data_IF_018636366355
#
_entry.id   IF_018636366355
#
_cell.length_a   1.000
_cell.length_b   1.000
_cell.length_c   1.000
_cell.angle_alpha   90.00
_cell.angle_beta   90.00
_cell.angle_gamma   90.00
#
_symmetry.space_group_name_H-M   'P 1'
#
loop_
_entity.id
_entity.type
_entity.pdbx_description
1 polymer ?
#
# COMPACT_ATOMS: atom_id res chain seq x y z
N UNK A 1 -2.80 -2.20 -15.25
CA UNK A 1 -3.65 -1.20 -16.13
C UNK A 1 -4.63 -1.00 -15.88
N UNK A 2 -6.38 -0.69 -15.02
CA UNK A 2 -7.34 -1.01 -14.39
C UNK A 2 -7.50 0.26 -13.51
N UNK A 3 -6.74 -0.46 -12.54
CA UNK A 3 -6.41 1.12 -11.49
C UNK A 3 -5.58 2.07 -12.13
N UNK A 4 -4.11 2.02 -13.12
CA UNK A 4 -4.04 3.46 -13.67
C UNK A 4 -5.03 4.14 -13.88
N UNK A 5 -6.53 4.02 -15.07
CA UNK A 5 -7.15 4.51 -15.37
C UNK A 5 -8.07 4.98 -14.73
N UNK A 6 -8.01 4.05 -13.64
CA UNK A 6 -9.34 4.68 -12.22
C UNK A 6 -8.53 5.73 -11.35
N UNK A 7 -7.69 5.99 -10.88
CA UNK A 7 -6.37 6.78 -10.18
C UNK A 7 -6.27 7.68 -10.82
N UNK A 8 -6.21 8.01 -12.48
CA UNK A 8 -5.91 9.09 -13.44
C UNK A 8 -7.21 9.88 -13.74
N UNK A 9 -8.09 9.21 -14.46
CA UNK A 9 -9.35 9.58 -14.91
C UNK A 9 -10.34 9.75 -14.09
N UNK A 10 -10.13 9.43 -12.82
CA UNK A 10 -11.37 8.92 -11.88
C UNK A 10 -12.46 8.20 -12.44
N UNK A 11 -12.38 7.37 -13.57
CA UNK A 11 -13.22 6.72 -14.50
C UNK A 11 -12.71 5.40 -14.52
N UNK A 12 -13.52 4.55 -15.17
CA UNK A 12 -13.37 2.85 -15.45
C UNK A 12 -14.10 3.12 -16.68
N UNK A 13 -13.91 2.26 -17.80
CA UNK A 13 -14.39 2.00 -18.58
C UNK A 13 -14.37 0.66 -18.87
N UNK A 14 -15.42 0.02 -19.53
CA UNK A 14 -15.91 -1.82 -19.42
C UNK A 14 -16.37 -1.41 -20.48
N UNK A 15 -15.97 -2.44 -21.68
CA UNK A 15 -16.61 -2.85 -22.74
C UNK A 15 -16.73 -4.57 -22.62
N UNK A 16 -17.82 -5.37 -21.84
CA UNK A 16 -18.12 -6.85 -21.54
C UNK A 16 -19.27 -6.98 -21.96
N UNK A 17 -19.88 -8.31 -22.93
CA UNK A 17 -20.83 -9.08 -22.51
C UNK A 17 -21.74 -7.71 -23.49
N UNK A 18 -21.64 -7.15 -24.38
CA UNK A 18 -22.56 -5.99 -25.31
C UNK A 18 -22.33 -4.57 -24.65
N UNK A 19 -22.18 -5.10 -23.52
CA UNK A 19 -22.54 -3.22 -22.86
C UNK A 19 -20.98 -2.83 -22.72
N UNK A 20 -21.07 -1.45 -23.45
CA UNK A 20 -20.18 -0.54 -23.39
C UNK A 20 -20.48 0.73 -22.21
N UNK A 21 -19.87 0.66 -21.49
CA UNK A 21 -20.19 1.75 -20.25
C UNK A 21 -19.07 2.29 -19.38
N UNK A 22 -18.95 3.83 -18.97
CA UNK A 22 -17.80 4.31 -18.34
C UNK A 22 -18.42 4.46 -16.94
N UNK A 23 -17.87 4.01 -15.97
CA UNK A 23 -18.17 4.59 -14.58
C UNK A 23 -17.55 5.50 -13.51
N UNK A 24 -17.95 6.57 -13.01
CA UNK A 24 -17.04 7.16 -11.99
C UNK A 24 -16.47 6.46 -10.59
N UNK A 25 -15.40 6.61 -10.55
CA UNK A 25 -14.29 5.97 -9.47
C UNK A 25 -13.93 6.82 -8.41
N UNK A 26 -14.87 7.48 -8.22
CA UNK A 26 -14.58 8.90 -6.73
C UNK A 26 -14.17 8.14 -5.35
N UNK A 27 -13.28 7.58 -5.25
CA UNK A 27 -12.85 6.48 -4.04
C UNK A 27 -11.42 7.00 -3.76
N UNK A 28 -11.30 6.89 -1.99
CA UNK A 28 -9.67 7.09 -2.09
C UNK A 28 -9.29 5.61 -2.02
N UNK A 29 -7.92 6.02 -2.37
CA UNK A 29 -7.12 4.51 -2.68
C UNK A 29 -6.15 4.24 -0.98
N UNK A 30 -6.28 3.08 -0.52
CA UNK A 30 -5.14 2.89 0.86
C UNK A 30 -4.59 1.45 0.43
N UNK A 31 -3.15 1.82 0.15
CA UNK A 31 -2.60 0.10 -0.35
C UNK A 31 -1.48 -0.02 0.49
N UNK A 32 -1.70 -1.39 0.71
CA UNK A 32 -0.50 -1.72 1.41
C UNK A 32 0.37 -2.85 0.41
N UNK A 33 1.66 -2.62 0.63
CA UNK A 33 2.58 -3.63 -0.37
C UNK A 33 3.77 -3.60 0.64
N UNK A 34 4.68 -5.01 0.37
CA UNK A 34 5.52 -5.76 1.10
C UNK A 34 6.88 -5.39 -0.25
N UNK A 35 8.01 -5.14 1.00
CA UNK A 35 9.22 -5.03 -0.40
C UNK A 35 9.49 -6.33 -0.40
N UNK A 36 10.07 -6.72 -1.37
CA UNK A 36 10.39 -7.66 -2.53
C UNK A 36 11.06 -8.80 -1.88
N UNK A 37 12.16 -8.29 -1.35
CA UNK A 37 13.34 -9.07 -0.24
C UNK A 37 12.80 -9.35 0.85
N UNK A 38 11.04 -8.88 1.44
CA UNK A 38 10.49 -8.60 2.60
C UNK A 38 11.28 -8.04 3.34
N UNK A 39 12.39 -7.89 3.10
CA UNK A 39 12.58 -6.11 4.14
C UNK A 39 13.04 -5.33 3.15
N UNK A 40 13.10 -4.14 4.20
CA UNK A 40 13.28 -2.94 3.39
C UNK A 40 14.85 -2.73 3.49
N UNK A 41 15.81 -2.45 1.80
CA UNK A 41 17.07 -2.11 2.18
C UNK A 41 17.24 -0.74 2.10
N UNK A 42 18.07 0.07 2.66
CA UNK A 42 17.76 1.15 2.51
C UNK A 42 19.10 1.37 1.16
N UNK A 43 19.83 0.58 1.01
CA UNK A 43 20.97 0.67 -0.33
C UNK A 43 19.90 1.00 -1.59
N UNK A 44 18.98 -0.12 -1.66
CA UNK A 44 18.06 -0.28 -2.82
C UNK A 44 16.85 0.60 -3.21
N UNK A 45 16.48 1.79 -2.31
CA UNK A 45 15.55 2.72 -2.30
C UNK A 45 14.32 2.06 -3.54
N UNK A 46 14.17 2.56 -5.17
CA UNK A 46 13.41 2.18 -5.83
C UNK A 46 13.38 0.79 -6.11
N UNK A 47 14.42 0.02 -5.90
CA UNK A 47 14.17 -1.50 -6.43
C UNK A 47 13.82 -2.29 -5.01
N UNK A 48 13.13 -1.81 -4.13
CA UNK A 48 12.70 -2.73 -3.10
C UNK A 48 11.59 -2.93 -3.59
N UNK A 49 10.73 -1.76 -4.41
CA UNK A 49 9.42 -1.54 -4.70
C UNK A 49 8.91 -2.24 -5.53
N UNK A 50 8.01 -3.05 -6.59
CA UNK A 50 7.44 -3.85 -7.90
C UNK A 50 6.92 -3.12 -8.23
N UNK A 51 6.45 -1.62 -8.03
CA UNK A 51 5.29 -0.65 -8.48
C UNK A 51 6.25 0.32 -9.90
N UNK A 52 4.73 0.09 -10.78
CA UNK A 52 5.62 1.58 -12.15
C UNK A 52 5.18 2.40 -11.07
N UNK A 53 6.70 3.18 -11.36
CA UNK A 53 6.98 4.88 -10.85
C UNK A 53 5.17 5.54 -11.20
N UNK A 54 4.64 5.56 -12.21
CA UNK A 54 3.42 5.90 -12.82
C UNK A 54 2.35 5.75 -11.78
N UNK A 55 2.66 4.86 -11.08
CA UNK A 55 1.68 4.73 -10.07
C UNK A 55 1.89 5.14 -9.04
N UNK A 56 3.39 5.16 -8.76
CA UNK A 56 3.64 5.52 -7.18
C UNK A 56 3.58 7.30 -6.85
N UNK A 57 3.90 7.63 -8.29
CA UNK A 57 3.89 9.44 -8.46
C UNK A 57 2.06 9.93 -8.59
N UNK A 58 1.14 8.64 -8.33
CA UNK A 58 -0.24 9.21 -8.02
C UNK A 58 -0.40 8.93 -6.60
N UNK A 59 0.28 8.75 -5.65
CA UNK A 59 -0.25 8.24 -4.10
C UNK A 59 0.51 9.70 -3.87
N UNK A 60 -0.51 10.67 -2.91
CA UNK A 60 -0.11 11.79 -2.56
C UNK A 60 0.69 11.82 -1.17
N UNK A 61 0.79 10.53 -0.34
CA UNK A 61 1.76 9.97 0.79
C UNK A 61 1.97 8.82 0.50
N UNK A 62 3.15 8.21 0.90
CA UNK A 62 3.69 7.21 0.74
C UNK A 62 4.38 7.11 2.41
N UNK A 63 3.94 5.89 2.63
CA UNK A 63 4.81 5.27 4.49
C UNK A 63 5.37 4.25 3.73
N UNK A 64 6.74 4.06 4.65
CA UNK A 64 7.32 3.14 4.37
C UNK A 64 7.70 2.76 6.00
N UNK A 65 6.91 1.72 6.39
CA UNK A 65 6.86 0.64 7.84
C UNK A 65 8.16 0.27 7.73
N UNK A 66 9.22 0.59 8.71
CA UNK A 66 10.03 -0.26 8.38
C UNK A 66 10.21 -1.28 9.82
N UNK A 67 10.71 -2.74 9.58
CA UNK A 67 11.02 -3.18 10.80
C UNK A 67 12.82 -2.97 11.55
N UNK A 68 12.74 -1.95 13.04
CA UNK A 68 14.03 -1.69 13.34
C UNK A 68 14.13 -2.49 14.69
N UNK A 69 15.31 -2.83 14.63
CA UNK A 69 15.43 -3.74 16.06
C UNK A 69 16.02 -2.74 16.86
N UNK A 70 14.77 -2.05 17.80
CA UNK A 70 14.74 -1.23 18.73
C UNK A 70 14.31 -1.82 20.16
N UNK A 71 14.91 -2.65 21.40
CA UNK A 71 14.59 -3.02 22.27
C UNK A 71 13.82 -2.36 23.37
N UNK A 72 13.78 -1.14 23.24
CA UNK A 72 13.01 -0.26 24.56
C UNK A 72 11.41 -0.56 23.54
N UNK A 73 11.33 -0.05 22.29
CA UNK A 73 10.35 0.03 21.57
C UNK A 73 9.91 -1.60 21.13
N UNK A 74 10.14 -2.62 21.41
CA UNK A 74 10.05 -3.95 21.17
C UNK A 74 9.48 -4.39 22.40
N UNK A 75 9.92 -3.76 23.58
CA UNK A 75 9.40 -4.30 24.84
C UNK A 75 7.93 -3.59 25.42
N UNK A 76 7.66 -1.97 24.57
CA UNK A 76 6.88 -1.11 24.84
C UNK A 76 5.60 -2.08 23.85
N UNK A 77 5.74 -2.34 22.85
CA UNK A 77 5.06 -3.42 21.72
C UNK A 77 4.45 -4.74 22.57
N UNK A 78 5.09 -5.37 22.91
CA UNK A 78 4.93 -6.47 23.61
C UNK A 78 4.18 -6.35 24.98
N UNK A 79 4.53 -5.61 25.95
CA UNK A 79 3.49 -5.19 26.82
C UNK A 79 2.03 -4.77 26.25
N UNK A 80 2.46 -4.27 25.36
CA UNK A 80 0.48 -3.30 24.36
C UNK A 80 -0.10 -5.01 24.24
N UNK A 81 0.64 -5.44 23.40
CA UNK A 81 -0.08 -6.99 22.71
C UNK A 81 -0.06 -7.86 23.98
N UNK A 82 0.59 -7.82 24.97
CA UNK A 82 -0.05 -8.89 26.50
C UNK A 82 -1.31 -8.23 27.09
N UNK A 83 -1.00 -7.05 27.54
CA UNK A 83 -2.05 -6.44 27.86
C UNK A 83 -3.28 -6.33 27.44
N UNK A 84 -3.18 -6.06 25.96
CA UNK A 84 -4.86 -6.90 25.19
C UNK A 84 -5.51 -7.79 25.16
N UNK A 85 -4.35 -9.03 25.11
CA UNK A 85 -5.00 -10.90 25.08
C UNK A 85 -5.54 -11.18 26.26
N UNK A 86 -4.68 -10.29 27.46
CA UNK A 86 -4.37 -10.80 29.09
C UNK A 86 -6.53 -10.15 29.72
N UNK A 87 -6.46 -9.59 29.51
CA UNK A 87 -7.95 -8.66 29.68
C UNK A 87 -9.18 -9.51 28.53
N UNK A 88 -9.21 -10.31 27.56
CA UNK A 88 -9.93 -11.25 27.12
C UNK A 88 -10.42 -11.98 27.97
#
# INVERSE_FOLDING_TARGET
>A
VAIHEAMEQQTISIAKAGITTTLNTRCSVLAAANSIFGRWDDIKGEENIDFMPTILSRFDMIFIVKDEHEKNRDMTLAKHVMSLHTNA
#
